data_IF_681803090622
#
_entry.id   IF_681803090622
#
_cell.length_a   1.000
_cell.length_b   1.000
_cell.length_c   1.000
_cell.angle_alpha   90.00
_cell.angle_beta   90.00
_cell.angle_gamma   90.00
#
_symmetry.space_group_name_H-M   'P 1'
#
loop_
_entity.id
_entity.type
_entity.pdbx_description
1 polymer ?
#
# COMPACT_ATOMS: atom_id res chain seq x y z
N UNK A 1 -66.49 30.55 -13.96
CA UNK A 1 -66.76 29.21 -13.36
C UNK A 1 -65.83 28.64 -12.60
N UNK A 2 -65.88 27.99 -11.46
CA UNK A 2 -65.37 26.93 -10.46
C UNK A 2 -64.40 27.79 -9.30
N UNK A 3 -64.46 28.28 -8.29
CA UNK A 3 -65.03 27.29 -7.28
C UNK A 3 -63.43 27.15 -6.71
N UNK A 4 -62.79 27.11 -5.53
CA UNK A 4 -63.00 27.23 -4.22
C UNK A 4 -62.06 26.61 -3.28
N UNK A 5 -61.52 27.14 -2.16
CA UNK A 5 -61.34 26.22 -1.49
C UNK A 5 -59.94 25.50 -1.59
N UNK A 6 -59.17 25.29 -0.53
CA UNK A 6 -58.38 24.83 0.94
C UNK A 6 -57.38 25.67 1.52
N UNK A 7 -57.36 26.86 2.27
CA UNK A 7 -56.21 26.61 3.31
C UNK A 7 -56.29 25.71 4.40
N UNK A 8 -54.83 25.16 4.45
CA UNK A 8 -54.29 25.52 5.56
C UNK A 8 -53.17 25.81 5.43
N UNK A 9 -52.24 26.48 6.57
CA UNK A 9 -51.54 27.13 7.40
C UNK A 9 -49.97 26.35 6.48
N UNK A 10 -49.10 27.24 6.40
CA UNK A 10 -48.66 28.50 7.06
C UNK A 10 -47.59 28.41 7.79
N UNK A 11 -45.99 28.16 7.13
CA UNK A 11 -45.06 28.49 7.66
C UNK A 11 -44.13 29.17 6.81
N UNK A 12 -44.11 30.24 6.70
CA UNK A 12 -42.91 30.60 5.61
C UNK A 12 -41.50 30.71 5.55
N UNK A 13 -41.63 29.92 4.00
CA UNK A 13 -40.49 29.52 4.38
C UNK A 13 -39.04 31.11 3.79
N UNK A 14 -38.46 31.45 4.66
CA UNK A 14 -37.32 32.50 4.47
C UNK A 14 -36.17 32.16 5.14
N UNK A 15 -35.51 32.34 4.13
CA UNK A 15 -33.63 32.30 3.41
C UNK A 15 -32.75 31.46 4.42
N UNK A 16 -32.39 31.06 3.43
CA UNK A 16 -31.27 30.79 3.64
C UNK A 16 -30.37 29.24 3.54
N UNK A 17 -29.24 29.14 2.99
CA UNK A 17 -28.34 28.30 2.53
C UNK A 17 -28.48 27.22 1.70
N UNK A 18 -28.14 27.06 0.16
CA UNK A 18 -27.48 26.25 -0.15
C UNK A 18 -26.72 25.38 0.34
N UNK A 19 -27.01 24.30 0.90
CA UNK A 19 -25.09 23.34 1.14
C UNK A 19 -25.51 22.16 0.72
N UNK A 20 -24.67 21.85 -0.13
CA UNK A 20 -25.02 21.50 -1.56
C UNK A 20 -24.35 19.80 -0.41
N UNK A 21 -25.08 18.47 -0.28
CA UNK A 21 -24.68 17.29 0.10
C UNK A 21 -22.81 16.89 -0.96
N UNK A 22 -21.90 17.10 0.62
CA UNK A 22 -20.78 16.41 -0.29
C UNK A 22 -20.81 15.19 -0.27
N UNK A 23 -20.01 14.94 -2.01
CA UNK A 23 -19.95 13.53 -2.13
C UNK A 23 -18.73 12.53 -1.14
N UNK A 24 -19.74 11.55 -1.20
CA UNK A 24 -18.92 10.24 -0.50
C UNK A 24 -17.23 10.35 -0.89
N UNK A 25 -16.34 10.16 -0.28
CA UNK A 25 -15.08 10.23 -0.78
C UNK A 25 -15.10 8.34 -1.22
N UNK A 26 -15.04 8.06 -2.29
CA UNK A 26 -14.26 6.99 -2.83
C UNK A 26 -13.09 6.60 -2.82
N UNK A 27 -12.53 6.31 -1.61
CA UNK A 27 -11.32 6.32 -1.01
C UNK A 27 -10.47 4.73 -0.83
N UNK A 28 -10.66 4.54 -2.30
CA UNK A 28 -9.97 2.89 -2.33
C UNK A 28 -9.15 2.64 -3.59
N UNK A 29 -9.38 3.67 -4.70
CA UNK A 29 -8.98 3.65 -5.46
C UNK A 29 -7.35 4.16 -5.53
N UNK A 30 -6.79 4.69 -4.75
CA UNK A 30 -5.30 5.69 -4.67
C UNK A 30 -4.38 4.41 -4.23
N UNK A 31 -4.66 3.75 -3.53
CA UNK A 31 -3.58 2.84 -2.25
C UNK A 31 -3.07 1.72 -3.48
N UNK A 32 -4.02 1.12 -4.34
CA UNK A 32 -3.75 0.10 -5.16
C UNK A 32 -2.52 0.07 -6.26
N UNK A 33 -2.67 1.64 -6.70
CA UNK A 33 -2.03 2.42 -7.45
C UNK A 33 -0.64 2.61 -6.82
N UNK A 34 -0.38 2.78 -5.74
CA UNK A 34 0.91 3.05 -5.04
C UNK A 34 1.74 1.76 -4.78
N UNK A 35 0.91 0.65 -4.36
CA UNK A 35 1.44 -0.42 -4.31
C UNK A 35 2.07 -1.10 -5.56
N UNK A 36 1.27 -1.29 -6.76
CA UNK A 36 1.78 -1.43 -8.18
C UNK A 36 2.63 -0.51 -8.38
N UNK A 37 3.17 0.73 -8.29
CA UNK A 37 3.96 1.70 -8.63
C UNK A 37 5.28 1.56 -7.93
N UNK A 38 5.04 1.24 -6.28
CA UNK A 38 6.31 0.85 -5.57
C UNK A 38 7.09 -0.64 -5.80
N UNK A 39 6.07 -1.26 -6.42
CA UNK A 39 6.84 -2.67 -6.63
C UNK A 39 7.55 -2.78 -8.29
N UNK A 40 7.39 -1.72 -8.85
CA UNK A 40 7.54 -1.52 -10.68
C UNK A 40 9.10 -1.02 -9.93
N UNK A 41 8.96 0.30 -8.93
CA UNK A 41 10.59 0.62 -8.72
C UNK A 41 11.81 -0.40 -8.04
N UNK A 42 10.75 -1.17 -6.79
CA UNK A 42 11.63 -2.22 -6.40
C UNK A 42 12.23 -2.65 -7.87
N UNK A 43 11.52 -3.15 -8.00
CA UNK A 43 11.87 -4.25 -9.50
C UNK A 43 13.33 -3.73 -10.25
N UNK A 44 12.46 -1.85 -10.36
CA UNK A 44 14.04 -1.39 -11.34
C UNK A 44 15.31 -1.08 -10.73
N UNK A 45 14.94 -1.27 -9.17
CA UNK A 45 15.98 -0.98 -8.31
C UNK A 45 16.98 -1.87 -8.38
N UNK A 46 16.31 -2.97 -8.70
CA UNK A 46 17.00 -4.39 -8.68
C UNK A 46 16.81 -5.55 -7.40
N UNK A 47 15.85 -5.30 -6.64
CA UNK A 47 15.20 -6.32 -5.98
C UNK A 47 14.71 -7.66 -6.66
N UNK A 48 14.83 -8.78 -5.48
CA UNK A 48 14.43 -9.71 -6.77
C UNK A 48 13.08 -10.05 -6.16
N UNK A 49 12.40 -10.43 -6.92
CA UNK A 49 10.93 -10.72 -6.59
C UNK A 49 10.97 -12.30 -6.48
N UNK A 50 10.12 -12.82 -5.32
CA UNK A 50 9.78 -14.26 -5.30
C UNK A 50 9.10 -14.12 -4.84
N UNK A 51 7.88 -15.59 -5.12
CA UNK A 51 6.62 -15.94 -5.32
C UNK A 51 7.00 -16.63 -4.30
N UNK A 52 5.42 -16.55 -3.83
CA UNK A 52 5.16 -17.78 -2.51
C UNK A 52 4.41 -18.75 -3.15
N UNK A 53 5.84 -20.01 -3.75
CA UNK A 53 5.12 -21.17 -4.35
C UNK A 53 5.06 -22.47 -3.42
N UNK A 54 4.83 -22.07 -2.36
CA UNK A 54 4.84 -23.45 -1.32
C UNK A 54 3.82 -23.05 -0.60
N UNK A 55 3.18 -23.89 0.15
CA UNK A 55 1.91 -23.50 1.30
C UNK A 55 2.94 -22.84 2.50
N UNK A 56 3.89 -23.25 2.44
CA UNK A 56 4.92 -22.79 3.81
C UNK A 56 5.28 -21.39 3.51
N UNK A 57 5.65 -21.03 2.06
CA UNK A 57 5.85 -19.37 1.34
C UNK A 57 4.82 -18.56 2.13
N UNK A 58 3.54 -19.49 1.27
CA UNK A 58 2.39 -18.31 1.64
C UNK A 58 2.07 -17.87 2.68
N UNK A 59 2.36 -18.97 3.60
CA UNK A 59 1.78 -18.60 5.74
C UNK A 59 2.60 -17.73 5.61
N UNK A 60 3.97 -17.83 5.63
CA UNK A 60 5.14 -17.24 6.04
C UNK A 60 4.67 -15.54 5.51
N UNK A 61 4.21 -15.19 4.40
CA UNK A 61 3.99 -13.95 3.65
C UNK A 61 2.68 -13.42 4.30
N UNK A 62 1.90 -14.38 4.41
CA UNK A 62 0.30 -13.71 5.46
C UNK A 62 0.96 -12.63 6.23
N UNK A 63 1.80 -13.30 7.21
CA UNK A 63 2.57 -12.93 8.15
C UNK A 63 3.53 -11.96 8.23
N UNK A 64 3.77 -11.31 7.23
CA UNK A 64 4.92 -10.14 7.15
C UNK A 64 3.58 -8.68 6.90
N UNK A 65 4.04 -7.80 7.56
CA UNK A 65 3.97 -6.66 7.23
C UNK A 65 3.39 -6.21 5.41
N UNK A 66 1.92 -6.31 5.20
CA UNK A 66 1.96 -6.17 3.39
C UNK A 66 2.19 -4.61 3.23
N UNK A 67 2.56 -4.78 1.88
CA UNK A 67 2.71 -3.34 1.14
C UNK A 67 3.38 -2.43 2.12
N UNK A 68 4.43 -2.80 2.79
CA UNK A 68 5.83 -1.96 3.64
C UNK A 68 6.96 -2.52 3.59
N UNK A 69 7.96 -1.83 3.07
CA UNK A 69 9.59 -1.81 3.40
C UNK A 69 9.37 -1.78 4.52
N UNK A 70 10.74 -3.59 4.99
CA UNK A 70 10.96 -3.82 6.18
C UNK A 70 11.96 -4.07 6.27
N UNK A 71 13.56 -3.02 6.77
CA UNK A 71 15.11 -3.50 7.09
C UNK A 71 14.72 -5.00 8.01
N UNK A 72 15.63 -5.61 7.65
CA UNK A 72 15.54 -7.17 8.81
C UNK A 72 17.47 -7.12 9.18
N UNK A 73 17.33 -7.74 10.16
CA UNK A 73 19.03 -7.62 10.24
C UNK A 73 19.40 -9.40 9.75
N UNK A 74 20.59 -9.83 9.41
CA UNK A 74 20.88 -10.76 8.36
C UNK A 74 22.40 -10.92 8.81
N UNK A 75 22.66 -11.57 9.92
CA UNK A 75 24.14 -11.56 10.37
C UNK A 75 24.36 -10.42 10.92
N UNK A 76 25.92 -10.04 10.11
CA UNK A 76 25.93 -8.93 10.40
C UNK A 76 25.57 -7.73 9.13
N UNK A 77 24.70 -8.12 8.54
CA UNK A 77 24.62 -7.05 7.40
C UNK A 77 22.66 -6.68 7.32
N UNK A 78 22.20 -6.14 6.75
CA UNK A 78 20.91 -5.85 6.90
C UNK A 78 19.99 -6.22 5.24
N UNK A 79 18.95 -6.51 5.56
CA UNK A 79 18.20 -6.81 4.05
C UNK A 79 16.79 -6.16 4.04
N UNK A 80 16.16 -5.62 2.94
CA UNK A 80 14.77 -4.67 2.76
C UNK A 80 13.96 -5.79 2.32
N UNK A 81 12.96 -5.96 2.83
CA UNK A 81 11.90 -6.65 2.21
C UNK A 81 10.74 -6.27 2.05
N UNK A 82 9.65 -6.55 0.87
CA UNK A 82 8.30 -5.82 0.47
C UNK A 82 7.38 -6.90 0.64
N UNK A 83 6.13 -7.15 0.95
CA UNK A 83 5.45 -8.01 0.78
C UNK A 83 4.16 -7.75 0.28
N UNK A 84 4.00 -8.17 -0.94
CA UNK A 84 2.65 -8.32 -1.79
C UNK A 84 1.94 -9.60 -0.98
N UNK A 85 1.12 -9.88 -0.01
CA UNK A 85 0.14 -10.73 -0.02
C UNK A 85 -1.05 -11.48 -0.59
N UNK A 86 -1.69 -10.11 -1.38
CA UNK A 86 -2.95 -10.04 -2.43
C UNK A 86 -2.88 -9.84 -3.26
N UNK A 87 -2.15 -8.96 -4.28
CA UNK A 87 -2.01 -8.59 -5.48
C UNK A 87 -1.18 -9.79 -6.62
N UNK A 88 -0.08 -9.98 -6.07
CA UNK A 88 1.37 -10.92 -6.90
C UNK A 88 1.64 -12.10 -5.81
N UNK A 89 1.00 -12.22 -4.64
CA UNK A 89 1.75 -13.33 -3.62
C UNK A 89 2.89 -13.39 -3.46
N UNK A 90 3.65 -12.32 -3.65
CA UNK A 90 5.34 -12.24 -3.35
C UNK A 90 6.00 -11.87 -2.37
N UNK A 91 6.94 -11.77 -2.72
CA UNK A 91 8.14 -10.63 -1.77
C UNK A 91 8.88 -10.19 -2.64
N UNK A 92 9.51 -9.03 -2.25
CA UNK A 92 10.74 -8.45 -3.03
C UNK A 92 12.30 -8.19 -1.56
N UNK A 93 13.04 -8.70 -1.91
CA UNK A 93 13.77 -8.95 -1.33
C UNK A 93 15.14 -7.97 -1.85
N UNK A 94 15.57 -7.27 -1.33
CA UNK A 94 17.22 -6.41 -2.05
C UNK A 94 17.82 -5.44 -1.02
N UNK A 95 19.19 -5.95 -0.96
CA UNK A 95 20.19 -5.32 0.25
C UNK A 95 20.45 -3.28 -0.04
N UNK A 96 21.54 -3.36 0.73
CA UNK A 96 21.35 -1.34 1.10
C UNK A 96 21.56 -0.89 -0.16
N UNK A 97 22.53 -1.57 -1.34
CA UNK A 97 22.38 -1.08 -2.53
C UNK A 97 21.05 -1.01 -2.96
N UNK A 98 20.48 -1.36 -3.81
CA UNK A 98 19.38 -1.22 -4.04
C UNK A 98 18.22 -0.55 -3.22
N UNK A 99 18.09 -0.77 -1.81
CA UNK A 99 17.12 -0.02 -1.11
C UNK A 99 18.04 1.82 -1.52
N UNK A 100 19.25 1.93 -1.73
CA UNK A 100 19.66 3.59 -1.51
C UNK A 100 18.97 3.69 -3.69
N UNK A 101 18.86 2.52 -4.48
CA UNK A 101 18.85 2.73 -5.87
C UNK A 101 17.24 3.13 -5.36
N UNK A 102 16.43 2.14 -4.62
CA UNK A 102 14.85 2.57 -4.53
C UNK A 102 14.04 3.83 -4.26
N UNK A 103 15.21 3.99 -3.01
CA UNK A 103 14.68 6.09 -2.90
C UNK A 103 15.17 6.59 -3.75
N UNK A 104 16.15 6.56 -4.64
CA UNK A 104 16.28 7.89 -5.95
C UNK A 104 15.37 7.62 -6.81
N UNK A 105 15.24 6.40 -7.29
CA UNK A 105 13.91 6.43 -7.90
C UNK A 105 12.39 7.28 -7.42
N UNK A 106 11.92 6.20 -5.77
CA UNK A 106 11.26 6.88 -5.15
C UNK A 106 11.09 8.28 -5.37
N UNK A 107 12.08 8.98 -5.19
CA UNK A 107 12.06 10.99 -5.01
C UNK A 107 11.68 11.33 -7.04
N UNK A 108 12.42 10.68 -7.50
CA UNK A 108 12.14 10.91 -9.19
C UNK A 108 11.04 10.96 -9.75
N UNK A 109 10.60 9.90 -9.19
CA UNK A 109 8.75 9.67 -9.51
C UNK A 109 7.42 10.04 -8.62
N UNK A 110 8.39 11.39 -7.72
CA UNK A 110 7.37 11.76 -6.45
C UNK A 110 6.51 10.41 -5.68
N UNK A 111 6.69 9.98 -5.94
CA UNK A 111 6.24 8.17 -5.38
C UNK A 111 6.48 8.28 -3.29
N UNK A 112 5.54 8.79 -2.46
CA UNK A 112 5.54 8.95 -1.23
C UNK A 112 6.38 7.48 -0.82
N UNK A 113 7.57 7.97 -0.29
CA UNK A 113 8.21 6.50 0.48
C UNK A 113 7.49 6.24 1.45
N UNK A 114 7.14 5.33 1.43
CA UNK A 114 6.44 5.01 3.06
C UNK A 114 7.75 4.45 3.98
N UNK A 115 7.12 4.34 5.61
CA UNK A 115 7.67 4.59 6.64
C UNK A 115 8.52 3.39 6.78
N UNK A 116 9.99 3.58 6.68
CA UNK A 116 10.87 2.20 7.11
C UNK A 116 10.90 1.82 8.07
N UNK A 117 10.27 0.42 8.37
CA UNK A 117 10.08 -0.32 9.70
C UNK A 117 11.00 -1.62 9.36
N UNK A 118 12.33 -1.27 11.07
CA UNK A 118 12.96 -2.21 11.41
C UNK A 118 12.06 -3.46 12.20
N UNK A 119 12.41 -4.48 11.63
CA UNK A 119 11.66 -5.77 12.06
C UNK A 119 12.97 -6.50 12.35
N UNK A 120 12.95 -7.28 13.95
CA UNK A 120 14.26 -8.41 14.07
C UNK A 120 12.82 -9.64 14.40
N UNK A 121 12.50 -10.03 12.86
CA UNK A 121 11.63 -11.30 13.22
C UNK A 121 12.03 -12.13 13.33
N UNK A 122 13.21 -13.07 12.97
CA UNK A 122 14.03 -13.89 12.23
C UNK A 122 13.39 -14.65 11.23
N UNK A 123 13.45 -14.02 10.58
CA UNK A 123 12.79 -14.33 8.89
C UNK A 123 13.45 -15.55 8.48
N UNK A 124 13.05 -16.21 8.10
CA UNK A 124 13.12 -17.97 7.73
C UNK A 124 13.68 -17.35 6.41
N UNK A 125 14.84 -17.04 6.25
CA UNK A 125 16.32 -16.79 4.79
C UNK A 125 16.09 -18.10 3.72
N UNK A 126 15.80 -19.32 4.59
CA UNK A 126 16.25 -20.70 4.35
C UNK A 126 15.51 -20.61 3.11
N UNK A 127 13.84 -20.39 3.41
CA UNK A 127 12.38 -20.68 3.04
C UNK A 127 12.55 -19.76 1.48
N UNK A 128 13.12 -18.68 1.42
CA UNK A 128 12.94 -17.52 0.40
C UNK A 128 14.28 -17.86 -0.19
N UNK A 129 15.08 -18.54 -0.39
CA UNK A 129 16.02 -19.16 -1.28
C UNK A 129 17.28 -18.82 -0.91
N UNK A 130 17.65 -18.15 0.26
CA UNK A 130 18.60 -17.05 0.94
C UNK A 130 18.42 -16.39 0.98
N UNK A 131 19.26 -15.20 1.77
CA UNK A 131 19.89 -14.05 1.31
C UNK A 131 20.97 -14.20 0.00
N UNK A 132 20.50 -12.64 -0.77
CA UNK A 132 21.56 -12.44 -2.04
C UNK A 132 22.82 -12.46 -1.65
N UNK A 133 23.34 -13.56 -2.49
CA UNK A 133 24.91 -13.50 -2.63
C UNK A 133 25.14 -12.96 -4.02
#
# INVERSE_FOLDING_TARGET
>A
MSNTIRARLGVIVVAGLFVTALAALSGCTTLRGQDADTEQLLAKAGFQKRNADSPEQARNLASMPPFRLVARGVGRDVAYTYADPVSCHCLYIGGPQQYVEYQRLATEREIAEGELWAENDGMDWGLWGGWLR
#
